data_IF_777592702547
#
_entry.id   IF_777592702547
#
_cell.length_a   1.000
_cell.length_b   1.000
_cell.length_c   1.000
_cell.angle_alpha   90.00
_cell.angle_beta   90.00
_cell.angle_gamma   90.00
#
_symmetry.space_group_name_H-M   'P 1'
#
loop_
_entity.id
_entity.type
_entity.pdbx_description
1 polymer ?
#
# COMPACT_ATOMS: atom_id res chain seq x y z
N UNK A 1 11.68 35.47 -3.21
CA UNK A 1 12.10 34.33 -2.41
C UNK A 1 10.60 33.36 -2.13
N UNK A 2 10.26 32.53 -2.92
CA UNK A 2 9.05 32.08 -2.48
C UNK A 2 9.12 31.64 -0.86
N UNK A 3 8.44 31.56 0.30
CA UNK A 3 8.68 31.04 1.27
C UNK A 3 8.35 29.44 1.50
N UNK A 4 9.15 28.69 2.19
CA UNK A 4 8.48 26.91 2.38
C UNK A 4 7.40 26.64 2.40
N UNK A 5 6.32 27.58 2.89
CA UNK A 5 4.53 27.06 2.86
C UNK A 5 4.06 27.22 1.75
N UNK A 6 5.12 28.05 0.44
CA UNK A 6 4.30 28.05 -0.89
C UNK A 6 4.69 26.67 -1.45
N UNK A 7 5.98 26.03 -1.26
CA UNK A 7 6.28 24.82 -1.99
C UNK A 7 5.59 23.19 -1.27
N UNK A 8 4.96 23.76 0.23
CA UNK A 8 4.55 22.25 0.49
C UNK A 8 2.72 22.61 0.01
N UNK A 9 2.08 23.81 -0.36
CA UNK A 9 1.14 23.63 -1.28
C UNK A 9 0.74 23.59 -2.55
N UNK A 10 2.28 24.09 -2.89
CA UNK A 10 1.91 23.20 -4.55
C UNK A 10 2.42 22.06 -4.34
N UNK A 11 2.91 21.29 -3.88
CA UNK A 11 3.27 20.10 -3.53
C UNK A 11 2.07 19.54 -3.35
N UNK A 12 0.53 19.71 -2.06
CA UNK A 12 -0.11 19.04 -2.22
C UNK A 12 -1.17 19.48 -3.47
N UNK A 13 -0.39 20.72 -4.26
CA UNK A 13 -1.70 20.90 -5.32
C UNK A 13 -1.49 19.68 -5.90
N UNK A 14 -0.43 19.70 -6.45
CA UNK A 14 0.05 18.52 -7.43
C UNK A 14 -0.13 17.22 -7.41
N UNK A 15 -0.02 16.86 -5.88
CA UNK A 15 -0.40 15.81 -5.35
C UNK A 15 -2.37 15.51 -5.68
N UNK A 16 -2.90 16.35 -5.31
CA UNK A 16 -4.70 16.63 -5.95
C UNK A 16 -4.44 16.56 -7.70
N UNK A 17 -3.97 17.01 -8.45
CA UNK A 17 -3.98 17.50 -9.44
C UNK A 17 -3.48 15.70 -10.07
N UNK A 18 -2.32 15.06 -9.66
CA UNK A 18 -2.17 13.92 -9.94
C UNK A 18 -3.04 12.56 -9.59
N UNK A 19 -3.72 13.04 -8.68
CA UNK A 19 -4.80 11.96 -7.76
C UNK A 19 -6.08 12.15 -8.82
N UNK A 20 -6.31 13.07 -9.38
CA UNK A 20 -7.61 13.05 -10.21
C UNK A 20 -6.64 13.09 -11.72
N UNK A 21 -6.18 12.70 -11.88
CA UNK A 21 -5.67 12.09 -13.32
C UNK A 21 -4.80 10.48 -13.62
N UNK A 22 -4.97 10.25 -12.14
CA UNK A 22 -4.71 8.32 -12.13
C UNK A 22 -5.23 7.82 -10.63
N UNK A 23 -6.50 7.39 -10.70
CA UNK A 23 -7.10 6.86 -9.58
C UNK A 23 -5.87 6.18 -8.58
N UNK A 24 -5.66 6.39 -7.49
CA UNK A 24 -5.04 5.76 -6.28
C UNK A 24 -5.50 3.86 -6.36
N UNK A 25 -7.02 3.85 -6.63
CA UNK A 25 -7.61 2.61 -6.78
C UNK A 25 -6.72 1.96 -8.09
N UNK A 26 -6.60 2.37 -9.55
CA UNK A 26 -6.01 2.06 -10.40
C UNK A 26 -4.58 1.90 -10.19
N UNK A 27 -4.01 2.81 -9.41
CA UNK A 27 -2.49 2.34 -9.10
C UNK A 27 -2.18 0.90 -7.92
N UNK A 28 -3.12 0.76 -7.15
CA UNK A 28 -3.22 -0.29 -6.54
C UNK A 28 -3.67 -1.24 -7.38
N UNK A 29 -4.66 -1.43 -7.90
CA UNK A 29 -5.12 -2.60 -8.89
C UNK A 29 -3.98 -2.59 -9.96
N UNK A 30 -3.35 -2.06 -10.40
CA UNK A 30 -1.98 -2.24 -11.22
C UNK A 30 -1.13 -2.81 -10.52
N UNK A 31 -0.60 -2.61 -9.50
CA UNK A 31 -0.01 -3.34 -8.22
C UNK A 31 -0.72 -4.63 -8.48
N UNK A 32 -1.45 -4.59 -8.01
CA UNK A 32 -1.91 -6.38 -7.90
C UNK A 32 -1.89 -7.02 -9.35
N UNK A 33 -2.14 -6.82 -10.40
CA UNK A 33 -1.72 -7.27 -11.63
C UNK A 33 -0.62 -7.71 -11.76
N UNK A 34 0.56 -6.60 -11.52
CA UNK A 34 1.71 -6.77 -11.95
C UNK A 34 2.06 -7.85 -10.56
N UNK A 35 1.79 -7.87 -9.72
CA UNK A 35 1.90 -8.96 -8.54
C UNK A 35 1.51 -10.73 -8.96
N UNK A 36 0.29 -10.69 -9.33
CA UNK A 36 0.20 -11.67 -10.16
C UNK A 36 0.67 -12.54 -10.95
N UNK A 37 1.67 -11.47 -12.09
CA UNK A 37 2.59 -11.95 -12.61
C UNK A 37 3.75 -11.89 -12.62
N UNK A 38 3.91 -12.16 -11.07
CA UNK A 38 5.07 -12.42 -10.16
C UNK A 38 6.25 -11.04 -10.76
N UNK A 39 6.23 -10.06 -11.11
CA UNK A 39 6.97 -8.49 -11.57
C UNK A 39 6.82 -7.70 -9.82
N UNK A 40 7.26 -8.62 -9.27
CA UNK A 40 7.12 -7.83 -7.90
C UNK A 40 7.86 -6.77 -7.31
N UNK A 41 9.25 -6.85 -8.31
CA UNK A 41 9.84 -5.62 -7.79
C UNK A 41 9.04 -4.18 -8.94
N UNK A 42 8.51 -4.10 -10.00
CA UNK A 42 7.79 -3.43 -10.46
C UNK A 42 6.25 -3.12 -9.93
N UNK A 43 5.27 -4.08 -9.44
CA UNK A 43 4.75 -4.33 -8.53
C UNK A 43 5.12 -3.14 -7.06
N UNK A 44 5.69 -3.27 -6.78
CA UNK A 44 6.09 -2.84 -5.08
C UNK A 44 5.98 -1.06 -5.56
N UNK A 45 7.09 -0.99 -6.66
CA UNK A 45 7.04 0.49 -7.29
C UNK A 45 5.90 1.72 -7.29
N UNK A 46 4.78 0.74 -7.64
CA UNK A 46 3.28 1.20 -8.06
C UNK A 46 2.41 1.00 -6.87
N UNK A 47 2.96 0.15 -6.14
CA UNK A 47 2.25 0.05 -4.71
C UNK A 47 2.43 1.28 -3.79
N UNK A 48 3.98 1.23 -3.74
CA UNK A 48 4.14 2.36 -2.97
C UNK A 48 4.32 3.84 -3.21
N UNK A 49 3.89 4.27 -4.47
CA UNK A 49 3.74 5.27 -5.13
C UNK A 49 1.68 5.29 -4.72
N UNK A 50 0.89 4.64 -4.80
CA UNK A 50 -0.57 4.54 -4.52
C UNK A 50 -0.42 4.82 -2.98
N UNK A 51 0.17 4.32 -2.19
CA UNK A 51 0.26 4.14 -0.81
C UNK A 51 0.39 5.38 -0.20
N UNK A 52 1.38 5.89 -1.12
CA UNK A 52 2.13 7.73 -1.07
C UNK A 52 0.83 8.57 -0.56
N UNK A 53 0.06 8.36 -2.26
CA UNK A 53 -0.94 9.45 -2.46
C UNK A 53 -1.67 9.44 -0.91
N UNK A 54 -2.44 7.89 -1.38
CA UNK A 54 -3.18 7.33 -0.33
C UNK A 54 -3.21 8.45 1.10
N UNK A 55 -1.76 8.06 1.93
CA UNK A 55 -1.33 8.97 3.03
C UNK A 55 -1.30 10.46 2.51
N UNK A 56 -0.82 11.09 1.97
CA UNK A 56 -1.22 12.35 1.58
C UNK A 56 -2.73 13.13 1.48
N UNK A 57 -3.55 12.08 1.42
CA UNK A 57 -5.01 12.33 0.70
C UNK A 57 -5.62 12.13 2.04
N UNK A 58 -4.78 11.71 3.53
CA UNK A 58 -5.59 11.02 4.42
C UNK A 58 -6.60 9.59 4.20
N UNK A 59 -6.39 8.96 3.23
CA UNK A 59 -6.78 7.90 2.85
C UNK A 59 -6.48 6.68 3.66
N UNK A 60 -6.91 5.29 3.79
CA UNK A 60 -6.67 4.18 4.47
C UNK A 60 -5.60 3.38 3.56
N UNK A 61 -4.53 2.97 3.98
CA UNK A 61 -3.31 2.07 2.76
C UNK A 61 -3.71 0.36 3.05
N UNK A 62 -5.18 -0.14 3.99
CA UNK A 62 -4.69 -1.76 4.05
C UNK A 62 -4.47 -2.52 2.96
N UNK A 63 -5.29 -2.07 1.96
CA UNK A 63 -5.22 -2.65 0.64
C UNK A 63 -3.63 -2.36 -0.28
N UNK A 64 -3.00 -1.22 -0.22
CA UNK A 64 -2.09 -1.52 -0.68
C UNK A 64 -0.84 -2.58 0.27
N UNK A 65 -0.80 -2.04 1.68
CA UNK A 65 -0.11 -2.81 2.77
C UNK A 65 0.16 -4.42 2.36
N UNK A 66 -1.05 -4.90 2.38
CA UNK A 66 -1.17 -6.32 1.97
C UNK A 66 -0.82 -6.72 0.72
N UNK A 67 -0.66 -6.18 -0.03
CA UNK A 67 -0.29 -6.63 -1.83
C UNK A 67 1.37 -6.37 -1.68
N UNK A 68 1.81 -5.19 -0.61
CA UNK A 68 3.69 -4.86 -0.31
C UNK A 68 3.83 -6.52 0.00
N UNK A 69 3.19 -6.92 1.37
CA UNK A 69 3.46 -7.70 1.94
C UNK A 69 3.72 -9.05 1.06
N UNK A 70 2.39 -9.29 -0.05
CA UNK A 70 2.63 -10.65 -1.07
C UNK A 70 3.81 -10.46 -1.71
N UNK A 71 3.98 -9.03 -2.22
CA UNK A 71 5.17 -8.86 -3.16
C UNK A 71 6.55 -8.99 -2.37
N UNK A 72 6.97 -8.74 -1.53
CA UNK A 72 8.40 -9.10 -0.70
C UNK A 72 8.40 -10.58 -0.03
N UNK A 73 6.85 -11.12 -0.11
CA UNK A 73 6.96 -12.87 0.25
C UNK A 73 7.49 -13.19 -0.84
N UNK A 74 6.83 -12.16 -2.22
CA UNK A 74 7.44 -13.38 -3.16
C UNK A 74 9.07 -13.03 -3.93
N UNK A 75 9.27 -11.89 -3.27
CA UNK A 75 10.95 -11.32 -3.09
C UNK A 75 12.23 -12.13 -2.13
N UNK A 76 11.21 -12.77 -1.00
CA UNK A 76 11.63 -13.26 -0.22
C UNK A 76 12.19 -12.48 0.99
N UNK A 77 11.83 -10.96 0.89
CA UNK A 77 12.59 -10.15 1.67
C UNK A 77 11.58 -10.31 2.71
N UNK A 78 11.79 -10.75 3.58
CA UNK A 78 11.44 -11.15 5.01
C UNK A 78 11.49 -9.91 5.74
N UNK A 79 12.30 -9.00 5.86
CA UNK A 79 12.12 -7.96 6.71
C UNK A 79 11.11 -6.79 6.30
N UNK A 80 11.22 -6.34 4.94
CA UNK A 80 10.33 -5.70 4.02
C UNK A 80 8.43 -6.23 4.58
N UNK A 81 8.25 -7.38 3.82
CA UNK A 81 7.33 -8.00 4.47
C UNK A 81 6.68 -8.35 5.65
N UNK A 82 7.52 -8.43 6.99
CA UNK A 82 6.98 -8.17 8.32
C UNK A 82 6.56 -6.45 8.52
N UNK A 83 7.45 -5.35 8.17
CA UNK A 83 7.08 -3.95 7.97
C UNK A 83 5.49 -3.58 7.38
N UNK A 84 5.47 -4.41 6.15
CA UNK A 84 3.96 -4.05 5.72
C UNK A 84 3.08 -4.87 6.51
N UNK A 85 2.94 -5.82 7.06
CA UNK A 85 2.13 -7.08 7.45
C UNK A 85 1.87 -5.83 9.22
N UNK A 86 2.69 -5.17 9.47
CA UNK A 86 2.29 -4.51 10.70
C UNK A 86 1.38 -3.44 10.78
N UNK A 87 1.72 -2.59 9.57
CA UNK A 87 1.05 -1.44 8.52
C UNK A 87 -0.35 -2.08 8.19
N UNK A 88 -0.48 -2.87 7.48
CA UNK A 88 -1.97 -3.80 7.36
C UNK A 88 -2.54 -4.49 8.77
N UNK A 89 -1.85 -4.60 9.84
CA UNK A 89 -2.55 -4.54 11.10
C UNK A 89 -3.17 -3.23 11.67
N UNK A 90 -2.05 -2.60 11.71
CA UNK A 90 -2.82 -0.62 12.43
C UNK A 90 -4.08 -0.34 10.99
N UNK A 91 -4.41 -0.89 10.06
CA UNK A 91 -5.32 -0.81 8.79
C UNK A 91 -6.66 -1.41 9.24
N UNK A 92 -6.62 -2.16 10.23
CA UNK A 92 -7.92 -3.24 10.34
C UNK A 92 -9.50 -2.77 10.95
N UNK A 93 -8.63 -1.19 11.61
CA UNK A 93 -9.42 -0.70 12.44
C UNK A 93 -10.45 0.62 11.24
N UNK A 94 -10.10 0.50 10.06
CA UNK A 94 -10.67 0.93 9.20
C UNK A 94 -11.52 -0.22 8.03
N UNK A 95 -11.40 -1.47 8.27
CA UNK A 95 -12.01 -2.51 7.67
C UNK A 95 -13.50 -2.28 8.35
N UNK A 96 -14.79 -2.44 7.32
CA UNK A 96 -16.15 -2.74 8.02
C UNK A 96 -16.01 -4.13 8.42
N UNK A 97 -16.68 -3.81 10.08
CA UNK A 97 -17.20 -5.00 11.03
C UNK A 97 -17.23 -6.12 10.34
N UNK A 98 -18.26 -6.09 9.40
CA UNK A 98 -18.61 -7.42 8.18
C UNK A 98 -17.43 -8.26 7.55
N UNK A 99 -16.38 -7.27 7.27
CA UNK A 99 -15.25 -8.24 6.56
C UNK A 99 -13.87 -8.04 7.72
N UNK A 100 -14.02 -7.78 9.03
CA UNK A 100 -12.95 -7.91 9.77
C UNK A 100 -12.39 -9.22 10.13
N UNK A 101 -13.31 -10.46 10.32
CA UNK A 101 -13.09 -11.65 10.55
C UNK A 101 -11.74 -11.99 9.35
N UNK A 102 -12.31 -11.71 8.04
CA UNK A 102 -11.87 -12.54 6.81
C UNK A 102 -10.40 -11.70 6.44
N UNK A 103 -10.40 -10.38 6.98
CA UNK A 103 -9.09 -9.70 6.84
C UNK A 103 -8.58 -9.78 7.75
N UNK A 104 -8.58 -10.72 8.89
CA UNK A 104 -7.40 -10.84 10.04
C UNK A 104 -7.04 -12.16 9.52
N UNK A 105 -7.78 -13.28 9.31
CA UNK A 105 -7.63 -14.80 8.55
C UNK A 105 -6.76 -14.70 7.57
N UNK A 106 -7.01 -13.82 6.71
CA UNK A 106 -5.86 -12.82 5.94
C UNK A 106 -4.63 -12.47 6.20
N UNK A 107 -4.40 -11.47 6.95
CA UNK A 107 -3.33 -10.65 7.63
C UNK A 107 -2.25 -12.16 8.45
N UNK A 108 -3.25 -13.06 9.28
CA UNK A 108 -2.59 -14.20 9.66
C UNK A 108 -1.89 -15.52 8.68
N UNK A 109 -3.11 -15.86 7.63
CA UNK A 109 -2.54 -16.38 6.33
C UNK A 109 -0.93 -16.04 6.18
N UNK A 110 -0.80 -14.10 5.54
CA UNK A 110 0.38 -13.85 5.44
C UNK A 110 1.92 -13.85 6.76
N UNK A 111 1.30 -13.64 7.71
CA UNK A 111 2.34 -14.04 8.83
C UNK A 111 3.05 -15.39 8.61
N UNK A 112 1.98 -16.63 8.64
CA UNK A 112 2.62 -17.90 8.39
C UNK A 112 3.52 -17.98 7.26
N UNK A 113 2.80 -17.19 5.98
CA UNK A 113 3.97 -17.39 4.72
C UNK A 113 5.18 -16.45 5.24
N UNK A 114 5.31 -15.78 5.86
CA UNK A 114 6.59 -14.62 6.47
C UNK A 114 7.43 -15.64 7.21
N UNK A 115 6.87 -16.04 8.25
CA UNK A 115 7.72 -17.56 9.07
C UNK A 115 8.38 -19.08 8.26
N UNK A 116 7.99 -18.67 6.80
CA UNK A 116 8.28 -19.95 6.22
C UNK A 116 9.56 -19.40 5.40
N UNK A 117 9.92 -18.01 4.95
CA UNK A 117 10.83 -17.76 4.62
C UNK A 117 12.53 -17.62 4.86
#
# INVERSE_FOLDING_TARGET
MLEPANYEKAEKTFQKAFALSGDVEQLCNRGRALAALKKYEEAIEVLLQSRRISEQEGDVTDGEDVELVRCYIGLKDKKNAEKYLELAREGVNNVADEFIDDYEEELDRLEDMIDEL
#
